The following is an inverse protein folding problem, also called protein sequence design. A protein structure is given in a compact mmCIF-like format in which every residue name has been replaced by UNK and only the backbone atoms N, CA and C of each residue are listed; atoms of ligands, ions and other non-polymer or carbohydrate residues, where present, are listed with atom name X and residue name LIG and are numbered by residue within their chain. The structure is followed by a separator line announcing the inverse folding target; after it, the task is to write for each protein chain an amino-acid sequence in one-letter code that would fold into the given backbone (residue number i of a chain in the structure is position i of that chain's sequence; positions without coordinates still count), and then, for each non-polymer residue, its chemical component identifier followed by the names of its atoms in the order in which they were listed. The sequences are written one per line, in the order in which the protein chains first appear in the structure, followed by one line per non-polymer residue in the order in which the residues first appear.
data_IF_550430608213
#
_entry.id   IF_550430608213
#
_cell.length_a   1.000
_cell.length_b   1.000
_cell.length_c   1.000
_cell.angle_alpha   90.00
_cell.angle_beta   90.00
_cell.angle_gamma   90.00
#
_symmetry.space_group_name_H-M   'P 1'
#
loop_
_entity.id
_entity.type
_entity.pdbx_description
1 polymer ?
#
# COMPACT_ATOMS: atom_id res chain seq x y z
N UNK A 1 33.11 -13.18 -61.33
CA UNK A 1 31.99 -13.99 -60.47
C UNK A 1 32.28 -13.70 -58.85
N UNK A 2 31.39 -12.86 -58.21
CA UNK A 2 31.30 -12.54 -56.61
C UNK A 2 29.84 -13.41 -56.38
N UNK A 3 29.66 -14.25 -55.41
CA UNK A 3 28.28 -14.52 -54.93
C UNK A 3 27.76 -13.79 -54.25
N UNK A 4 26.33 -13.02 -54.64
CA UNK A 4 25.60 -12.06 -54.18
C UNK A 4 24.81 -13.13 -52.92
N UNK A 5 24.80 -13.26 -51.23
CA UNK A 5 24.70 -13.51 -49.85
C UNK A 5 23.56 -12.62 -49.96
N UNK A 6 22.16 -13.43 -50.20
CA UNK A 6 21.15 -12.95 -49.82
C UNK A 6 20.83 -13.06 -48.44
N UNK A 7 21.25 -11.95 -47.72
CA UNK A 7 20.59 -12.58 -46.20
C UNK A 7 18.73 -12.01 -46.10
N UNK A 8 18.35 -13.72 -45.57
CA UNK A 8 17.08 -13.95 -45.21
C UNK A 8 16.73 -13.17 -43.87
N UNK A 9 16.19 -11.94 -43.27
CA UNK A 9 15.82 -11.40 -42.08
C UNK A 9 14.52 -12.23 -41.99
N UNK A 10 14.96 -13.31 -41.19
CA UNK A 10 13.21 -13.69 -40.26
C UNK A 10 12.59 -13.02 -39.58
N UNK A 11 12.14 -11.90 -39.84
CA UNK A 11 11.31 -11.51 -38.88
C UNK A 11 10.41 -12.20 -38.22
N UNK A 12 10.97 -12.67 -37.22
CA UNK A 12 10.15 -13.59 -35.92
C UNK A 12 9.42 -12.46 -35.39
N UNK A 13 8.30 -12.12 -35.72
CA UNK A 13 6.83 -11.96 -35.10
C UNK A 13 6.77 -12.35 -33.78
N UNK A 14 7.36 -12.04 -33.40
CA UNK A 14 7.05 -12.20 -31.27
C UNK A 14 5.42 -12.01 -31.17
N UNK A 15 4.54 -13.22 -31.71
CA UNK A 15 3.01 -13.00 -31.27
C UNK A 15 3.62 -12.73 -29.19
N UNK A 16 2.96 -11.45 -29.04
CA UNK A 16 3.41 -11.19 -28.05
C UNK A 16 1.90 -11.38 -26.90
N UNK A 17 1.60 -12.64 -26.36
CA UNK A 17 0.90 -13.39 -25.65
C UNK A 17 0.54 -11.89 -24.75
N UNK A 18 -0.69 -11.86 -24.66
CA UNK A 18 -1.83 -11.31 -23.97
C UNK A 18 -1.28 -10.70 -22.35
N UNK A 19 -0.92 -9.96 -21.87
CA UNK A 19 -0.49 -9.79 -20.34
C UNK A 19 -1.41 -10.33 -19.54
N UNK A 20 -0.99 -10.88 -18.63
CA UNK A 20 -2.18 -11.39 -17.51
C UNK A 20 -1.98 -11.06 -16.33
N UNK A 21 -3.03 -10.69 -15.45
CA UNK A 21 -2.68 -9.85 -14.12
C UNK A 21 -1.35 -10.37 -13.35
N UNK A 22 -0.65 -11.19 -13.17
CA UNK A 22 0.69 -11.99 -13.21
C UNK A 22 1.55 -11.40 -14.09
N UNK A 23 1.63 -11.07 -15.14
CA UNK A 23 2.58 -10.36 -16.22
C UNK A 23 2.40 -8.86 -15.80
N UNK A 24 1.14 -8.58 -15.42
CA UNK A 24 1.49 -6.60 -14.62
C UNK A 24 1.68 -6.68 -13.34
N UNK A 25 1.73 -7.56 -12.48
CA UNK A 25 2.05 -7.83 -11.59
C UNK A 25 3.72 -7.81 -11.46
N UNK A 26 4.30 -8.52 -12.09
CA UNK A 26 6.03 -8.38 -12.39
C UNK A 26 6.58 -7.06 -13.11
N UNK A 27 5.26 -6.51 -13.80
CA UNK A 27 5.96 -5.40 -14.35
C UNK A 27 5.58 -3.80 -12.80
N UNK A 28 4.87 -4.59 -12.23
CA UNK A 28 4.28 -3.32 -10.98
C UNK A 28 5.25 -3.25 -9.88
N UNK A 29 5.76 -4.40 -9.67
CA UNK A 29 7.00 -4.96 -8.94
C UNK A 29 8.35 -4.04 -9.12
N UNK A 30 8.61 -3.53 -10.47
CA UNK A 30 9.86 -3.09 -10.54
C UNK A 30 9.41 -1.03 -11.07
N UNK A 31 8.11 -0.64 -11.33
CA UNK A 31 7.83 0.18 -11.55
C UNK A 31 7.12 1.32 -10.87
N UNK A 32 6.26 0.11 -9.73
CA UNK A 32 5.38 1.19 -8.73
C UNK A 32 5.57 2.24 -7.71
N UNK A 33 5.49 3.31 -7.84
CA UNK A 33 6.71 4.34 -6.77
C UNK A 33 5.88 3.99 -5.73
N UNK A 34 4.36 3.71 -4.92
CA UNK A 34 4.25 3.22 -4.04
C UNK A 34 5.06 2.03 -3.35
N UNK A 35 4.88 0.74 -4.57
CA UNK A 35 5.50 -0.31 -3.83
C UNK A 35 7.69 -0.14 -3.18
N UNK A 36 8.22 0.89 -4.41
CA UNK A 36 9.31 1.29 -4.05
C UNK A 36 9.52 2.03 -3.04
N UNK A 37 8.55 2.83 -2.80
CA UNK A 37 8.36 3.81 -1.89
C UNK A 37 8.75 2.99 -0.50
N UNK A 38 7.65 1.72 -0.18
CA UNK A 38 7.54 0.91 0.60
C UNK A 38 9.04 -0.10 0.66
N UNK A 39 9.50 -0.55 0.00
CA UNK A 39 10.50 -0.81 0.62
C UNK A 39 12.19 -0.11 1.04
N UNK A 40 11.87 1.06 0.46
CA UNK A 40 12.87 1.91 1.06
C UNK A 40 12.31 2.46 2.38
N UNK A 41 11.10 2.63 2.67
CA UNK A 41 10.47 2.67 3.95
C UNK A 41 10.79 1.97 4.95
N UNK A 42 10.79 0.19 4.65
CA UNK A 42 11.33 -0.75 5.17
C UNK A 42 13.15 -0.78 5.72
N UNK A 43 13.56 -0.54 4.58
CA UNK A 43 15.08 -0.44 4.48
C UNK A 43 15.48 0.37 5.58
N UNK A 44 14.95 2.00 5.78
CA UNK A 44 14.97 3.01 6.79
C UNK A 44 14.23 2.53 8.08
N UNK A 45 13.25 1.51 8.40
CA UNK A 45 12.59 1.08 9.13
C UNK A 45 13.34 0.09 9.88
N UNK A 46 14.34 -0.48 9.24
CA UNK A 46 15.04 -1.45 10.11
C UNK A 46 16.63 -1.40 10.33
N UNK A 47 16.97 -0.30 10.26
CA UNK A 47 17.77 0.79 10.58
C UNK A 47 17.92 0.97 12.12
N UNK A 48 16.28 1.42 12.92
CA UNK A 48 16.15 1.31 13.89
C UNK A 48 16.99 0.52 15.06
N UNK A 49 17.26 -0.89 14.35
CA UNK A 49 17.40 -1.48 15.40
C UNK A 49 19.01 -1.00 15.61
N UNK A 50 19.73 -0.60 14.67
CA UNK A 50 21.02 -0.24 14.62
C UNK A 50 21.20 0.86 15.48
N UNK A 51 20.51 2.32 15.06
CA UNK A 51 19.82 3.39 16.33
C UNK A 51 20.16 3.12 17.53
N UNK A 52 19.00 1.91 17.88
CA UNK A 52 19.16 1.25 19.22
C UNK A 52 20.02 1.00 19.99
N UNK A 53 20.67 0.10 19.06
CA UNK A 53 21.87 -0.44 19.94
C UNK A 53 23.15 0.17 20.02
N UNK A 54 23.18 1.62 19.05
CA UNK A 54 24.11 2.42 19.25
C UNK A 54 24.39 3.16 20.68
N UNK A 55 23.10 3.16 21.26
CA UNK A 55 23.48 3.61 22.92
C UNK A 55 23.79 2.99 23.54
N UNK A 56 24.52 1.76 23.18
CA UNK A 56 24.79 0.38 24.20
C UNK A 56 26.57 0.50 23.83
N UNK A 57 26.67 0.79 22.76
CA UNK A 57 28.26 0.67 22.23
C UNK A 57 29.12 1.98 22.97
N UNK A 58 30.22 1.47 22.37
CA UNK A 58 31.18 2.61 23.03
C UNK A 58 31.21 4.02 22.18
N UNK A 59 31.60 5.19 22.82
CA UNK A 59 31.37 6.12 22.07
C UNK A 59 32.84 7.29 21.63
N UNK A 60 33.27 7.27 20.90
CA UNK A 60 34.70 8.05 20.73
C UNK A 60 34.41 9.12 20.48
N UNK A 61 34.68 10.21 21.18
CA UNK A 61 34.62 11.74 20.70
C UNK A 61 36.06 12.47 20.61
N UNK A 62 36.41 13.95 19.71
CA UNK A 62 37.39 14.41 19.43
C UNK A 62 37.01 15.73 19.63
N UNK A 63 37.50 16.58 20.57
CA UNK A 63 37.27 17.53 20.38
C UNK A 63 38.68 18.47 20.25
N UNK A 64 38.41 19.80 19.98
CA UNK A 64 39.84 20.94 19.31
C UNK A 64 38.79 22.10 19.80
N UNK A 65 39.84 22.94 19.92
CA UNK A 65 39.16 24.35 20.53
C UNK A 65 40.81 25.09 20.59
N UNK A 66 40.69 26.19 19.49
CA UNK A 66 41.79 27.34 19.65
C UNK A 66 41.19 28.80 20.36
N UNK A 67 41.55 29.07 20.78
CA UNK A 67 40.76 30.63 21.02
C UNK A 67 42.07 31.66 21.65
N UNK A 68 41.48 33.27 21.07
CA UNK A 68 42.28 34.22 21.52
C UNK A 68 41.58 34.68 22.32
N UNK A 69 42.12 34.57 23.49
CA UNK A 69 41.65 35.14 24.81
C UNK A 69 42.74 36.53 25.34
N UNK A 70 41.19 37.53 25.55
CA UNK A 70 41.79 38.75 26.42
C UNK A 70 40.62 39.00 27.77
N UNK A 71 41.55 38.67 28.61
CA UNK A 71 41.42 38.82 30.15
C UNK A 71 42.20 39.54 31.01
N UNK A 72 40.98 40.73 31.52
CA UNK A 72 41.21 41.67 32.41
C UNK A 72 41.20 41.08 33.58
N UNK A 73 41.74 40.95 34.97
CA UNK A 73 42.44 40.06 36.00
C UNK A 73 42.05 41.55 37.34
N UNK A 74 41.97 41.46 38.07
CA UNK A 74 42.08 42.35 39.22
C UNK A 74 42.29 41.37 40.42
N UNK A 75 43.63 41.47 40.78
CA UNK A 75 43.92 40.85 41.33
C UNK A 75 44.46 41.53 42.87
N UNK A 76 44.41 41.26 44.42
CA UNK A 76 44.96 42.05 45.32
C UNK A 76 46.32 42.41 45.57
N UNK A 77 46.64 43.44 45.57
CA UNK A 77 48.13 43.49 46.08
C UNK A 77 49.07 43.58 47.15
N UNK A 78 48.14 42.71 48.09
CA UNK A 78 49.31 42.59 48.94
C UNK A 78 49.21 43.92 50.27
N UNK A 79 48.69 44.99 49.79
CA UNK A 79 48.30 46.05 50.29
C UNK A 79 47.49 46.60 50.97
N UNK A 80 46.40 46.11 50.82
CA UNK A 80 44.85 46.27 50.46
C UNK A 80 44.31 47.23 49.61
N UNK A 81 45.32 47.27 48.83
CA UNK A 81 45.02 47.88 47.03
C UNK A 81 44.74 47.00 46.05
N UNK A 82 43.89 47.25 44.97
CA UNK A 82 44.21 46.18 43.72
C UNK A 82 44.78 46.46 42.83
N UNK A 83 45.58 45.62 42.07
CA UNK A 83 46.25 45.87 40.67
C UNK A 83 45.36 45.31 39.50
N UNK A 84 45.41 45.72 38.06
CA UNK A 84 44.69 45.33 37.38
C UNK A 84 45.81 44.28 36.18
N UNK A 85 45.47 43.45 35.53
CA UNK A 85 46.83 42.30 34.75
C UNK A 85 45.74 41.83 33.99
N UNK A 86 46.17 42.73 32.51
CA UNK A 86 45.69 42.21 31.25
C UNK A 86 46.62 41.27 30.45
N UNK A 87 45.91 40.17 30.43
CA UNK A 87 46.41 39.13 29.95
C UNK A 87 45.69 38.55 28.71
N UNK A 88 46.43 39.65 27.52
CA UNK A 88 46.35 38.54 25.96
C UNK A 88 47.19 37.06 25.23
N UNK A 89 46.66 35.92 25.09
CA UNK A 89 46.45 34.98 25.07
C UNK A 89 46.29 33.91 24.14
N UNK A 90 47.02 32.80 23.32
CA UNK A 90 45.91 32.10 22.91
C UNK A 90 46.14 30.97 23.62
N UNK A 91 44.47 30.33 23.45
CA UNK A 91 44.46 28.96 24.67
C UNK A 91 44.45 27.83 23.84
N UNK A 92 44.28 26.54 23.70
CA UNK A 92 44.92 25.60 23.01
C UNK A 92 43.89 24.81 23.98
N UNK A 93 43.21 23.42 23.33
CA UNK A 93 42.65 22.05 23.82
C UNK A 93 42.16 21.09 22.70
N UNK A 94 42.81 20.26 22.78
CA UNK A 94 42.87 18.69 21.87
C UNK A 94 42.70 17.44 23.33
N UNK A 95 41.03 17.04 23.29
CA UNK A 95 40.85 15.88 23.71
C UNK A 95 40.16 14.95 23.00
N UNK A 96 40.61 13.67 23.26
CA UNK A 96 39.76 12.10 23.08
C UNK A 96 39.26 12.03 24.05
N UNK A 97 37.74 11.41 23.83
CA UNK A 97 37.17 11.00 24.99
C UNK A 97 36.33 9.43 24.69
N UNK A 98 36.60 8.46 25.13
CA UNK A 98 36.06 7.24 25.05
C UNK A 98 34.96 6.95 25.75
N UNK A 99 33.83 6.74 25.95
CA UNK A 99 32.73 6.50 27.40
C UNK A 99 31.53 5.08 26.63
N UNK A 100 31.63 4.64 27.40
CA UNK A 100 31.13 2.98 27.08
C UNK A 100 29.88 3.17 28.55
N UNK A 101 28.79 3.10 28.55
CA UNK A 101 27.52 2.66 29.23
C UNK A 101 27.88 0.87 29.69
N UNK A 102 27.98 1.24 31.09
CA UNK A 102 27.97 -0.36 31.81
C UNK A 102 26.93 -0.32 32.28
N UNK A 103 26.26 0.33 32.60
CA UNK A 103 24.61 0.12 33.13
C UNK A 103 23.84 1.27 32.60
N UNK A 104 22.89 1.20 31.64
CA UNK A 104 22.12 2.23 31.25
C UNK A 104 20.62 1.63 30.93
N UNK A 105 19.61 1.78 31.49
CA UNK A 105 18.60 0.90 31.40
C UNK A 105 17.52 1.36 30.01
N UNK A 106 17.93 3.38 29.94
CA UNK A 106 17.80 4.33 29.04
C UNK A 106 18.02 3.62 27.53
N UNK A 107 19.26 3.09 27.60
CA UNK A 107 19.69 2.78 26.38
C UNK A 107 19.51 1.75 25.99
N UNK A 108 19.07 0.72 27.12
CA UNK A 108 18.53 -1.22 26.58
C UNK A 108 16.93 -0.69 26.67
N UNK A 109 16.33 0.04 26.52
CA UNK A 109 15.38 -0.17 26.27
C UNK A 109 15.14 0.73 25.11
N UNK A 110 15.58 2.03 24.72
CA UNK A 110 15.84 2.24 23.50
C UNK A 110 16.26 1.20 22.03
N UNK A 111 17.06 0.16 22.64
CA UNK A 111 17.39 -1.05 21.80
C UNK A 111 15.99 -1.74 21.89
N UNK A 112 15.59 -2.30 22.76
CA UNK A 112 14.26 -2.76 22.52
C UNK A 112 12.95 -1.99 21.90
N UNK A 113 12.92 -1.19 22.24
CA UNK A 113 11.89 -0.04 21.01
C UNK A 113 12.62 -0.27 19.80
N UNK A 114 13.73 -0.17 19.34
CA UNK A 114 14.08 -0.10 18.10
C UNK A 114 14.18 -1.41 17.33
N UNK A 115 14.06 -2.38 18.22
CA UNK A 115 14.21 -3.91 17.35
C UNK A 115 12.48 -4.32 17.22
N UNK A 116 11.62 -3.58 17.98
CA UNK A 116 9.99 -3.55 18.03
C UNK A 116 9.71 -2.27 16.56
N UNK A 117 10.66 -1.57 16.56
CA UNK A 117 10.40 -0.88 15.39
C UNK A 117 10.50 -1.06 13.91
N UNK A 118 11.97 -1.95 13.94
CA UNK A 118 12.21 -2.88 12.86
C UNK A 118 11.23 -3.71 12.35
N UNK A 119 10.88 -4.66 13.32
CA UNK A 119 9.58 -6.02 13.52
C UNK A 119 8.44 -5.31 12.83
N UNK A 120 8.18 -4.27 13.06
CA UNK A 120 7.08 -3.11 13.06
C UNK A 120 7.36 -2.87 11.19
N UNK A 121 8.22 -1.97 10.86
CA UNK A 121 8.57 -1.75 9.27
C UNK A 121 8.58 -3.33 8.33
N UNK A 122 8.90 -4.29 8.75
CA UNK A 122 9.07 -5.47 8.14
C UNK A 122 7.77 -5.70 8.09
N UNK A 123 6.79 -6.25 9.20
CA UNK A 123 5.51 -6.37 8.54
C UNK A 123 4.62 -5.57 7.76
N UNK A 124 4.99 -4.06 8.11
CA UNK A 124 4.42 -3.46 7.63
C UNK A 124 4.65 -3.24 5.59
N UNK A 125 5.39 -3.57 5.50
CA UNK A 125 5.94 -3.91 4.34
C UNK A 125 5.57 -5.41 3.56
N UNK A 126 5.39 -5.99 4.64
CA UNK A 126 4.59 -7.38 4.04
C UNK A 126 3.08 -7.11 3.47
N UNK A 127 2.48 -6.35 4.71
CA UNK A 127 1.08 -5.80 4.22
C UNK A 127 1.07 -4.99 2.79
N UNK A 128 1.72 -4.14 2.61
CA UNK A 128 2.16 -3.77 1.28
C UNK A 128 2.23 -4.51 0.05
N UNK A 129 2.87 -5.30 0.15
CA UNK A 129 3.15 -6.18 -0.91
C UNK A 129 1.67 -6.63 -0.98
N UNK A 130 1.18 -7.66 0.25
CA UNK A 130 -0.08 -8.00 -0.14
C UNK A 130 -1.28 -7.04 -1.07
N UNK A 131 -1.08 -6.05 -0.83
CA UNK A 131 -1.80 -4.57 -0.81
C UNK A 131 -1.58 -4.09 -2.60
N UNK A 132 -0.38 -4.92 -3.03
CA UNK A 132 -0.21 -4.07 -4.38
C UNK A 132 -0.67 -5.47 -5.32
N UNK A 133 -0.79 -6.72 -4.86
CA UNK A 133 -1.54 -7.74 -5.08
C UNK A 133 -2.89 -7.51 -5.57
N UNK A 134 -3.60 -7.13 -4.40
CA UNK A 134 -4.74 -6.47 -4.85
C UNK A 134 -4.95 -5.27 -5.40
N UNK A 135 -4.09 -4.22 -5.67
CA UNK A 135 -4.42 -3.26 -6.50
C UNK A 135 -4.16 -3.63 -7.75
N UNK A 136 -3.13 -4.31 -8.45
CA UNK A 136 -3.07 -4.97 -9.35
C UNK A 136 -4.49 -5.59 -10.22
N UNK A 137 -4.54 -6.53 -9.20
CA UNK A 137 -5.84 -7.13 -9.58
C UNK A 137 -7.45 -6.11 -10.21
N UNK A 138 -7.50 -5.40 -9.05
CA UNK A 138 -8.41 -4.19 -8.69
C UNK A 138 -8.34 -3.21 -10.49
N UNK A 139 -7.41 -2.81 -10.57
CA UNK A 139 -6.75 -1.84 -11.79
C UNK A 139 -7.55 -2.85 -13.26
N UNK A 140 -6.57 -4.36 -13.14
CA UNK A 140 -7.04 -5.01 -14.03
C UNK A 140 -7.99 -5.42 -14.64
N UNK A 141 -9.04 -5.81 -13.52
CA UNK A 141 -10.24 -5.96 -13.33
C UNK A 141 -10.99 -4.98 -13.95
N UNK A 142 -10.77 -3.62 -13.68
CA UNK A 142 -11.91 -2.48 -13.80
C UNK A 142 -11.36 -2.04 -15.33
N UNK A 143 -10.35 -2.21 -15.75
CA UNK A 143 -9.72 -2.47 -17.38
C UNK A 143 -10.78 -2.84 -18.26
N UNK A 144 -10.81 -4.43 -17.61
CA UNK A 144 -11.47 -5.47 -18.58
C UNK A 144 -13.11 -5.63 -18.44
N UNK A 145 -13.89 -4.67 -17.14
CA UNK A 145 -14.97 -4.61 -17.22
C UNK A 145 -15.35 -3.41 -17.93
N UNK A 146 -14.41 -2.05 -17.88
CA UNK A 146 -14.95 -1.35 -18.78
C UNK A 146 -14.61 -1.39 -20.00
N UNK A 147 -13.99 -2.09 -20.49
CA UNK A 147 -14.21 -2.92 -21.87
C UNK A 147 -15.39 -3.73 -22.47
N UNK A 148 -15.79 -4.46 -21.07
CA UNK A 148 -17.20 -5.27 -21.72
C UNK A 148 -18.60 -4.34 -21.46
N UNK A 149 -18.24 -3.00 -20.85
CA UNK A 149 -19.55 -2.34 -21.00
C UNK A 149 -19.33 -1.32 -22.47
N UNK A 150 -18.00 -1.52 -22.97
CA UNK A 150 -18.16 -0.40 -24.29
C UNK A 150 -18.43 -1.86 -25.23
N UNK A 151 -18.93 -2.68 -25.25
CA UNK A 151 -18.99 -3.79 -25.98
C UNK A 151 -20.46 -3.83 -25.87
N UNK A 152 -21.41 -4.12 -24.54
CA UNK A 152 -22.74 -3.96 -24.34
C UNK A 152 -23.14 -2.85 -25.10
N UNK A 153 -22.52 -1.93 -24.66
CA UNK A 153 -22.80 -0.22 -25.17
C UNK A 153 -23.22 -0.34 -26.18
N UNK A 154 -21.99 -0.91 -27.35
CA UNK A 154 -22.26 -0.88 -28.89
C UNK A 154 -23.34 -1.38 -28.94
N UNK A 155 -23.25 -2.88 -28.90
CA UNK A 155 -24.26 -4.15 -29.34
C UNK A 155 -25.84 -3.09 -29.25
N UNK A 156 -25.94 -2.62 -27.59
CA UNK A 156 -27.40 -1.89 -27.48
C UNK A 156 -27.88 -0.58 -28.40
N UNK A 157 -26.85 0.22 -28.90
CA UNK A 157 -26.94 1.47 -29.63
C UNK A 157 -27.72 0.82 -30.92
N UNK A 158 -26.83 0.20 -31.20
CA UNK A 158 -26.80 -0.93 -32.70
C UNK A 158 -28.19 -1.42 -32.80
N UNK A 159 -28.55 -2.70 -31.89
CA UNK A 159 -30.10 -2.45 -31.66
C UNK A 159 -31.01 -1.46 -31.91
N UNK A 160 -30.77 -0.31 -30.66
CA UNK A 160 -31.90 0.78 -30.86
C UNK A 160 -31.72 1.45 -32.16
N UNK A 161 -30.40 1.47 -32.95
CA UNK A 161 -30.18 2.18 -34.15
C UNK A 161 -31.37 1.42 -35.17
N UNK A 162 -31.11 0.33 -35.20
CA UNK A 162 -32.17 -0.47 -36.05
C UNK A 162 -33.65 -0.64 -35.97
N UNK A 163 -33.78 -0.51 -34.93
CA UNK A 163 -34.85 -0.61 -34.34
C UNK A 163 -35.85 1.08 -34.64
N UNK A 164 -35.07 2.26 -34.22
CA UNK A 164 -35.34 3.28 -34.63
C UNK A 164 -35.92 3.56 -36.20
N UNK A 165 -34.75 3.21 -37.41
CA UNK A 165 -34.90 2.84 -38.26
C UNK A 165 -35.89 2.21 -39.25
N UNK A 166 -36.22 0.87 -38.22
CA UNK A 166 -37.28 -0.18 -38.94
C UNK A 166 -38.49 0.99 -38.44
N UNK A 167 -38.48 1.74 -37.00
CA UNK A 167 -39.82 2.84 -36.60
C UNK A 167 -40.08 3.44 -37.83
N UNK A 168 -39.12 4.47 -38.32
CA UNK A 168 -38.93 5.29 -39.40
C UNK A 168 -39.90 4.79 -40.72
N UNK A 169 -39.38 3.67 -41.08
CA UNK A 169 -39.38 2.77 -42.13
C UNK A 169 -41.62 2.71 -42.28
N UNK A 170 -41.84 1.68 -41.06
CA UNK A 170 -43.32 1.34 -41.11
C UNK A 170 -44.08 2.57 -40.77
N UNK A 171 -43.92 3.69 -40.29
CA UNK A 171 -44.66 5.22 -40.46
C UNK A 171 -44.22 5.84 -41.48
N UNK A 172 -43.68 5.68 -42.30
CA UNK A 172 -43.79 6.18 -43.57
C UNK A 172 -44.42 4.98 -44.50
N UNK A 173 -45.00 4.05 -43.94
CA UNK A 173 -45.78 3.47 -44.90
C UNK A 173 -47.46 2.77 -44.31
N UNK A 174 -46.99 4.00 -43.45
CA UNK A 174 -48.40 4.33 -42.73
C UNK A 174 -48.85 3.02 -41.72
N UNK A 175 -47.98 2.21 -40.78
CA UNK A 175 -47.85 1.00 -40.41
C UNK A 175 -47.60 1.16 -38.86
N UNK A 176 -46.87 2.29 -38.61
CA UNK A 176 -46.58 2.54 -37.19
C UNK A 176 -46.81 4.08 -36.58
N UNK A 177 -46.44 4.34 -35.57
CA UNK A 177 -47.04 5.11 -34.91
C UNK A 177 -45.68 6.46 -34.62
N UNK A 178 -45.91 7.75 -34.55
CA UNK A 178 -45.01 8.70 -34.06
C UNK A 178 -44.34 8.70 -32.68
N UNK A 179 -45.03 8.30 -32.02
CA UNK A 179 -44.13 7.90 -30.53
C UNK A 179 -43.71 6.79 -30.97
N UNK A 180 -43.58 5.63 -31.86
CA UNK A 180 -43.03 4.60 -31.77
C UNK A 180 -41.39 5.18 -32.18
N UNK A 181 -41.61 5.67 -33.02
CA UNK A 181 -40.33 6.80 -33.71
C UNK A 181 -39.72 7.25 -32.56
N UNK A 182 -40.28 8.49 -31.81
CA UNK A 182 -39.57 9.08 -30.74
C UNK A 182 -38.96 8.28 -29.56
N UNK A 183 -39.75 6.91 -29.45
CA UNK A 183 -39.12 6.58 -28.30
C UNK A 183 -37.54 5.39 -28.94
N UNK A 184 -37.98 4.85 -29.61
CA UNK A 184 -36.92 4.23 -30.22
C UNK A 184 -35.47 5.59 -30.24
N UNK A 185 -35.68 6.48 -30.80
CA UNK A 185 -34.84 7.59 -31.15
C UNK A 185 -33.70 7.75 -29.53
N UNK A 186 -35.38 8.29 -28.11
CA UNK A 186 -34.43 8.30 -27.09
C UNK A 186 -33.23 7.25 -26.52
N UNK A 187 -34.23 5.86 -26.74
CA UNK A 187 -33.21 4.85 -26.38
C UNK A 187 -31.76 4.87 -27.30
N UNK A 188 -31.66 5.24 -28.30
CA UNK A 188 -30.44 5.58 -28.97
C UNK A 188 -29.88 6.48 -28.87
N UNK A 189 -30.24 7.95 -28.41
CA UNK A 189 -29.37 8.58 -27.61
C UNK A 189 -29.14 8.56 -26.46
N UNK A 190 -30.00 7.48 -25.95
CA UNK A 190 -29.39 7.13 -24.29
C UNK A 190 -28.16 6.30 -24.32
N UNK A 191 -28.59 5.04 -25.41
CA UNK A 191 -27.42 4.06 -25.70
C UNK A 191 -26.23 4.65 -26.43
N UNK A 192 -26.40 5.85 -26.73
CA UNK A 192 -24.71 6.50 -27.57
C UNK A 192 -24.29 7.54 -26.13
N UNK A 193 -24.93 8.16 -25.00
CA UNK A 193 -24.19 8.71 -24.23
C UNK A 193 -23.97 7.66 -23.31
N UNK A 194 -24.34 6.38 -23.29
CA UNK A 194 -24.11 5.23 -22.45
C UNK A 194 -22.73 4.83 -23.05
N UNK A 195 -22.18 4.71 -24.26
CA UNK A 195 -21.06 4.06 -24.94
C UNK A 195 -20.06 5.34 -24.50
N UNK A 196 -20.54 6.51 -24.80
CA UNK A 196 -19.30 8.00 -24.60
C UNK A 196 -18.71 7.76 -23.06
N UNK A 197 -19.20 7.52 -22.82
CA UNK A 197 -18.99 7.14 -20.44
C UNK A 197 -18.64 6.14 -20.74
N UNK A 198 -18.75 4.49 -21.08
CA UNK A 198 -17.81 3.23 -20.80
C UNK A 198 -16.54 3.90 -21.63
N UNK A 199 -16.25 4.68 -22.71
CA UNK A 199 -15.31 4.86 -23.56
C UNK A 199 -14.60 5.88 -22.63
N UNK A 200 -14.73 6.69 -21.65
CA UNK A 200 -14.05 7.96 -20.76
C UNK A 200 -13.94 6.85 -19.80
N UNK A 201 -14.65 5.65 -19.02
CA UNK A 201 -14.62 4.96 -17.96
C UNK A 201 -12.95 3.94 -18.54
N UNK A 202 -13.35 3.51 -19.05
CA UNK A 202 -12.02 2.94 -20.36
C UNK A 202 -10.37 3.22 -20.37
N UNK A 203 -10.37 4.48 -20.65
CA UNK A 203 -9.36 5.50 -21.13
C UNK A 203 -8.80 5.81 -19.41
N UNK A 204 -9.47 6.22 -18.47
CA UNK A 204 -9.23 6.16 -17.54
C UNK A 204 -8.54 4.90 -16.33
N UNK A 205 -9.36 3.90 -16.79
CA UNK A 205 -9.03 2.82 -16.08
C UNK A 205 -7.64 1.91 -16.69
N UNK A 206 -7.39 2.26 -18.07
CA UNK A 206 -6.41 2.08 -18.63
C UNK A 206 -4.53 2.75 -18.37
N UNK A 207 -5.51 4.17 -17.88
CA UNK A 207 -4.33 5.43 -17.36
C UNK A 207 -4.11 4.74 -15.34
N UNK A 208 -5.51 4.33 -15.22
CA UNK A 208 -4.54 3.79 -13.57
C UNK A 208 -3.46 2.52 -13.79
N UNK A 209 -3.82 1.78 -14.59
CA UNK A 209 -2.79 0.14 -14.59
C UNK A 209 -1.66 0.66 -15.34
N UNK A 210 -1.53 2.00 -16.59
CA UNK A 210 -0.20 2.43 -16.85
C UNK A 210 0.48 2.62 -15.66
N UNK A 211 0.01 3.59 -15.40
CA UNK A 211 0.60 4.26 -13.92
C UNK A 211 0.98 3.47 -12.54
N UNK A 212 1.02 2.00 -12.95
CA UNK A 212 1.06 1.25 -12.45
C UNK A 212 1.89 0.55 -12.58
N UNK A 213 2.52 0.47 -13.90
CA UNK A 213 3.45 -0.78 -14.49
C UNK A 213 4.67 0.56 -15.25
N UNK A 214 4.47 1.41 -14.69
CA UNK A 214 4.91 2.65 -15.13
C UNK A 214 5.34 3.20 -16.89
N UNK A 215 4.03 3.35 -17.17
CA UNK A 215 3.47 3.78 -18.63
C UNK A 215 2.94 4.34 -18.61
N UNK A 216 2.75 5.50 -19.67
CA UNK A 216 1.79 6.46 -19.39
C UNK A 216 -0.46 6.06 -20.02
N UNK A 217 -0.62 5.03 -20.83
CA UNK A 217 -1.08 4.38 -20.99
C UNK A 217 -1.19 2.45 -21.33
N UNK A 218 -1.77 1.63 -20.81
CA UNK A 218 -2.00 0.32 -21.64
C UNK A 218 -2.24 0.44 -22.91
N UNK A 219 -2.76 -0.45 -24.21
CA UNK A 219 -3.59 -0.96 -24.96
C UNK A 219 -4.34 -1.95 -24.38
N UNK A 220 -5.71 -1.77 -24.01
CA UNK A 220 -6.41 -2.58 -23.68
C UNK A 220 -6.51 -3.82 -24.54
N UNK A 221 -5.80 -4.46 -25.91
CA UNK A 221 -5.71 -5.40 -26.88
C UNK A 221 -4.54 -6.34 -25.86
N UNK A 222 -3.50 -5.89 -25.19
CA UNK A 222 -2.64 -6.48 -24.47
C UNK A 222 -3.24 -7.08 -23.57
N UNK A 223 -3.95 -7.13 -22.74
CA UNK A 223 -4.41 -7.51 -21.88
C UNK A 223 -5.07 -8.79 -22.20
N UNK A 224 -5.31 -10.05 -21.15
CA UNK A 224 -5.89 -11.49 -21.58
C UNK A 224 -7.16 -10.90 -20.94
N UNK A 225 -8.33 -11.40 -21.78
CA UNK A 225 -9.87 -11.16 -21.35
C UNK A 225 -9.80 -12.36 -20.33
N UNK A 226 -11.34 -12.10 -19.56
CA UNK A 226 -11.65 -12.99 -18.56
C UNK A 226 -12.16 -13.79 -19.26
N UNK A 227 -11.35 -15.10 -19.10
CA UNK A 227 -12.15 -16.72 -19.92
C UNK A 227 -13.94 -16.84 -19.80
N UNK A 228 -14.29 -16.82 -20.69
CA UNK A 228 -16.17 -17.24 -21.23
C UNK A 228 -16.76 -18.04 -20.06
N UNK A 229 -15.73 -19.52 -19.87
CA UNK A 229 -15.98 -20.35 -19.33
C UNK A 229 -15.72 -20.10 -17.86
N UNK A 230 -14.81 -18.94 -17.06
CA UNK A 230 -14.96 -18.92 -16.03
C UNK A 230 -15.90 -19.41 -14.84
N UNK A 231 -14.95 -20.48 -14.04
CA UNK A 231 -16.08 -21.00 -12.95
C UNK A 231 -15.78 -20.39 -11.55
N UNK A 232 -16.38 -20.49 -10.36
CA UNK A 232 -16.02 -20.00 -9.41
C UNK A 232 -15.16 -20.93 -8.84
N UNK A 233 -13.87 -20.57 -8.05
CA UNK A 233 -13.00 -21.09 -7.14
C UNK A 233 -13.39 -21.99 -5.88
N UNK A 234 -13.32 -23.41 -6.18
CA UNK A 234 -13.43 -23.55 -4.39
C UNK A 234 -12.56 -22.87 -3.24
N UNK A 235 -13.61 -22.65 -2.48
CA UNK A 235 -13.09 -21.96 -0.97
C UNK A 235 -12.73 -22.89 -0.39
N UNK A 236 -11.45 -23.15 -0.38
CA UNK A 236 -10.72 -23.92 0.62
C UNK A 236 -9.71 -22.89 1.52
N UNK A 237 -9.94 -23.22 3.42
CA UNK A 237 -10.96 -24.09 3.74
C UNK A 237 -12.14 -23.69 3.15
N UNK A 238 -13.48 -24.46 3.78
CA UNK A 238 -14.79 -24.17 3.45
C UNK A 238 -15.18 -23.57 4.84
N UNK A 239 -14.91 -23.78 6.08
CA UNK A 239 -15.40 -22.67 7.54
C UNK A 239 -14.72 -21.78 7.17
N UNK A 240 -15.59 -20.56 7.70
CA UNK A 240 -15.01 -19.34 8.51
C UNK A 240 -14.27 -19.42 9.53
N UNK A 241 -14.32 -19.83 10.64
CA UNK A 241 -13.91 -20.15 11.79
C UNK A 241 -12.17 -20.58 11.58
N UNK A 242 -11.92 -21.23 10.33
CA UNK A 242 -10.16 -21.06 9.86
C UNK A 242 -9.58 -20.37 9.39
N UNK A 243 -10.65 -19.44 8.41
CA UNK A 243 -10.10 -18.18 8.08
C UNK A 243 -10.38 -17.18 9.32
N UNK A 244 -11.09 -17.10 10.31
CA UNK A 244 -10.80 -16.52 11.42
C UNK A 244 -9.50 -16.76 11.84
N UNK A 245 -9.36 -17.64 12.80
CA UNK A 245 -7.58 -17.96 13.23
C UNK A 245 -6.77 -17.39 12.26
N UNK A 246 -6.64 -17.96 10.85
CA UNK A 246 -5.35 -17.45 9.99
C UNK A 246 -5.02 -15.78 9.87
N UNK A 247 -6.37 -15.21 9.70
CA UNK A 247 -6.39 -13.91 10.04
C UNK A 247 -6.19 -13.36 11.21
N UNK A 248 -6.14 -13.73 12.66
CA UNK A 248 -5.30 -13.16 13.58
C UNK A 248 -4.09 -13.91 13.68
N UNK A 249 -3.53 -14.72 12.69
CA UNK A 249 -2.22 -15.63 13.33
C UNK A 249 -0.98 -14.71 12.38
N UNK A 250 -2.04 -14.79 10.99
CA UNK A 250 -0.66 -14.58 9.65
C UNK A 250 -0.94 -12.99 9.22
N UNK A 251 -1.84 -12.04 9.42
CA UNK A 251 -2.51 -10.80 9.00
C UNK A 251 -1.56 -9.90 9.12
N UNK A 252 -0.43 -9.42 8.17
CA UNK A 252 0.74 -8.28 8.78
C UNK A 252 0.48 -7.33 9.00
N UNK A 253 -0.36 -6.61 8.90
CA UNK A 253 -1.03 -5.52 9.17
C UNK A 253 -1.29 -5.71 10.59
N UNK A 254 -1.97 -6.77 11.08
CA UNK A 254 -2.60 -7.07 12.42
C UNK A 254 -1.09 -7.16 13.59
N UNK A 255 -0.49 -8.17 12.64
CA UNK A 255 1.20 -8.65 13.38
C UNK A 255 1.83 -6.84 13.38
N UNK A 256 1.72 -6.05 12.38
CA UNK A 256 2.57 -4.56 12.60
C UNK A 256 2.05 -3.84 14.02
N UNK A 257 0.77 -3.54 14.01
CA UNK A 257 -0.25 -3.08 15.09
C UNK A 257 0.38 -3.80 16.71
N UNK A 258 0.61 -4.97 16.11
CA UNK A 258 0.90 -5.96 17.56
C UNK A 258 2.63 -5.37 17.90
N UNK A 259 3.10 -5.25 16.98
CA UNK A 259 4.72 -4.32 17.09
C UNK A 259 4.40 -2.93 17.25
N UNK A 260 3.86 -2.18 17.04
CA UNK A 260 3.47 -0.87 17.77
C UNK A 260 3.19 -0.70 19.02
N UNK A 261 2.15 -2.03 19.72
CA UNK A 261 2.13 -1.86 20.68
C UNK A 261 3.45 -2.31 22.21
N UNK A 262 3.97 -2.64 21.01
CA UNK A 262 5.58 -3.15 21.67
C UNK A 262 6.41 -1.80 22.10
N UNK A 263 6.35 -1.16 20.45
CA UNK A 263 7.32 0.15 20.40
C UNK A 263 6.55 1.18 21.77
N UNK A 264 5.33 1.04 21.81
CA UNK A 264 4.91 1.97 23.57
C UNK A 264 5.45 1.33 24.43
N UNK A 265 5.10 0.25 24.45
CA UNK A 265 5.54 -0.65 26.08
C UNK A 265 7.22 -0.09 26.14
N UNK A 266 8.38 -0.22 25.38
CA UNK A 266 9.23 -0.13 25.51
C UNK A 266 9.48 1.63 25.87
N UNK A 267 9.05 2.43 25.30
CA UNK A 267 8.81 3.77 25.48
C UNK A 267 8.22 4.11 26.86
N UNK A 268 7.34 3.16 27.55
CA UNK A 268 7.00 3.00 29.05
C UNK A 268 8.28 3.27 29.80
N UNK A 269 9.12 2.01 29.43
CA UNK A 269 10.15 1.11 30.16
C UNK A 269 11.38 2.19 29.94
N UNK A 270 11.55 3.26 28.52
CA UNK A 270 12.18 4.09 28.66
C UNK A 270 12.43 5.17 29.64
N UNK A 271 10.68 5.71 29.77
CA UNK A 271 10.47 7.09 30.76
C UNK A 271 10.91 6.28 32.12
N UNK A 272 10.77 5.20 32.55
CA UNK A 272 10.68 4.72 33.96
C UNK A 272 11.62 4.47 34.03
N UNK A 273 12.76 4.27 33.11
CA UNK A 273 14.83 4.34 33.49
C UNK A 273 14.99 5.84 34.37
N UNK A 274 14.44 6.81 34.12
CA UNK A 274 14.38 7.97 34.81
C UNK A 274 14.86 8.22 35.94
N UNK A 275 14.16 6.77 36.91
CA UNK A 275 14.52 6.67 38.37
C UNK A 275 15.62 5.33 38.68
N UNK A 276 16.01 5.21 37.87
CA UNK A 276 17.87 4.14 37.77
C UNK A 276 18.95 4.90 37.62
N UNK A 277 19.66 4.48 38.73
CA UNK A 277 21.11 4.79 37.85
C UNK A 277 21.71 4.36 36.45
N UNK A 278 22.64 5.23 36.28
CA UNK A 278 23.42 5.32 35.22
C UNK A 278 24.79 4.62 35.64
N UNK A 279 25.96 4.32 34.82
CA UNK A 279 27.08 3.75 34.94
C UNK A 279 27.68 3.59 33.97
N UNK A 280 28.78 4.52 33.74
CA UNK A 280 29.24 4.45 32.39
C UNK A 280 30.98 4.76 32.67
N UNK A 281 31.83 3.43 32.11
CA UNK A 281 33.47 3.96 32.27
C UNK A 281 33.56 5.00 31.18
N UNK A 282 34.39 5.51 31.40
CA UNK A 282 34.87 6.80 30.18
C UNK A 282 36.20 6.54 30.30
N UNK A 283 37.17 6.76 29.46
CA UNK A 283 38.79 7.23 29.01
C UNK A 283 39.15 8.58 28.71
N UNK A 284 39.61 9.32 28.52
CA UNK A 284 39.67 10.64 28.44
C UNK A 284 41.82 10.69 27.81
N UNK A 285 42.04 11.55 26.67
CA UNK A 285 43.43 12.00 26.62
C UNK A 285 42.69 13.42 26.49
N UNK A 286 43.83 14.08 27.29
CA UNK A 286 43.27 15.73 27.11
C UNK A 286 44.58 16.48 27.24
N UNK A 287 44.72 17.28 25.54
CA UNK A 287 46.07 18.38 25.86
C UNK A 287 45.63 19.91 25.96
N UNK A 288 45.66 20.32 26.81
CA UNK A 288 46.11 21.98 27.03
C UNK A 288 46.70 22.65 26.90
N UNK A 289 46.76 24.24 26.54
CA UNK A 289 47.28 24.94 27.22
C UNK A 289 46.91 26.51 27.07
N UNK A 290 47.29 26.92 28.10
CA UNK A 290 46.54 28.48 28.49
C UNK A 290 45.15 28.30 28.88
N UNK A 291 44.43 27.41 29.64
CA UNK A 291 42.96 27.09 29.18
C UNK A 291 42.18 28.22 29.83
N UNK A 292 42.96 28.73 31.01
CA UNK A 292 42.54 30.24 31.65
C UNK A 292 43.41 30.93 31.88
N UNK A 293 42.74 32.26 32.24
CA UNK A 293 44.06 32.95 33.05
C UNK A 293 45.18 32.95 33.82
N UNK A 294 44.72 31.91 35.13
CA UNK A 294 44.98 31.08 35.89
C UNK A 294 46.17 30.52 35.19
N UNK A 295 45.81 30.11 34.07
CA UNK A 295 46.93 28.47 33.49
C UNK A 295 48.01 28.92 32.43
N UNK A 296 47.84 30.76 32.24
CA UNK A 296 48.27 31.21 31.44
C UNK A 296 50.22 30.56 30.74
N UNK A 297 50.18 30.71 29.86
CA UNK A 297 51.72 29.46 29.48
C UNK A 297 51.82 28.81 30.39
N UNK A 298 50.88 27.86 30.80
CA UNK A 298 50.92 26.32 30.92
C UNK A 298 50.72 25.42 30.55
N UNK A 299 51.14 24.17 29.75
CA UNK A 299 50.74 23.22 29.04
C UNK A 299 50.52 21.59 30.01
N UNK A 300 49.36 21.05 29.84
CA UNK A 300 48.97 19.73 30.86
C UNK A 300 48.87 19.32 29.60
N UNK A 301 49.30 17.77 29.81
CA UNK A 301 48.94 16.61 29.30
C UNK A 301 48.17 15.71 30.21
N UNK A 302 46.63 15.20 30.14
CA UNK A 302 46.23 14.52 31.31
C UNK A 302 45.43 13.49 30.53
N UNK A 303 46.06 12.12 30.96
CA UNK A 303 44.87 10.90 30.91
C UNK A 303 44.09 10.99 32.21
N UNK A 304 42.84 10.40 31.90
CA UNK A 304 41.72 9.98 32.83
C UNK A 304 41.14 8.57 32.37
N UNK A 305 41.14 7.91 33.05
CA UNK A 305 40.30 6.33 33.40
C UNK A 305 39.37 6.54 34.56
N UNK A 306 37.88 6.05 34.71
CA UNK A 306 37.47 6.30 35.72
C UNK A 306 36.12 5.78 35.38
N UNK A 307 35.16 5.65 36.04
CA UNK A 307 33.64 5.14 36.56
C UNK A 307 32.98 6.12 36.77
N UNK A 308 31.79 6.77 35.82
CA UNK A 308 30.98 7.47 36.52
C UNK A 308 29.53 6.97 36.97
N UNK A 309 28.60 7.31 38.22
CA UNK A 309 27.91 7.00 38.17
C UNK A 309 27.02 8.21 38.42
N UNK A 310 25.76 8.11 37.78
CA UNK A 310 24.65 9.03 38.02
C UNK A 310 23.16 8.78 37.98
N UNK A 311 22.41 9.20 39.27
CA UNK A 311 21.26 9.04 39.65
C UNK A 311 20.74 9.81 40.23
N UNK A 312 19.31 10.66 38.97
CA UNK A 312 18.81 11.48 39.54
C UNK A 312 17.88 11.02 41.22
N UNK A 313 18.27 11.94 42.59
CA UNK A 313 17.02 11.35 43.19
C UNK A 313 15.72 12.24 43.62
N UNK A 314 15.35 13.55 43.11
CA UNK A 314 14.32 14.32 42.50
C UNK A 314 14.15 14.86 41.31
N UNK A 315 13.25 14.55 40.08
CA UNK A 315 13.25 15.33 39.49
C UNK A 315 12.05 16.20 39.02
N UNK A 316 11.69 16.84 40.38
CA UNK A 316 10.85 17.76 39.73
C UNK A 316 8.83 17.25 39.57
N UNK A 317 9.05 15.49 40.05
CA UNK A 317 8.00 14.66 39.63
C UNK A 317 7.85 14.65 37.67
N UNK A 318 8.71 15.11 37.04
CA UNK A 318 9.14 14.91 35.84
C UNK A 318 8.84 13.35 35.15
N UNK A 319 9.58 12.55 35.75
CA UNK A 319 9.67 10.86 35.49
C UNK A 319 8.66 10.37 35.69
N UNK A 320 7.57 10.61 36.67
CA UNK A 320 7.06 9.55 37.31
C UNK A 320 5.53 10.09 36.01
N UNK A 321 5.69 11.84 35.73
CA UNK A 321 4.36 12.49 34.77
C UNK A 321 4.53 11.61 33.53
N UNK A 322 5.85 11.67 32.77
CA UNK A 322 6.31 11.12 31.53
C UNK A 322 5.98 9.79 31.64
N UNK A 323 6.60 8.35 32.77
CA UNK A 323 5.96 7.41 32.49
C UNK A 323 4.52 7.20 32.59
N UNK A 324 4.01 8.30 33.29
CA UNK A 324 2.12 8.14 32.96
C UNK A 324 1.45 8.25 31.58
N UNK A 325 2.03 9.50 31.10
CA UNK A 325 1.72 9.66 29.65
C UNK A 325 2.37 8.52 28.70
N UNK A 326 3.44 7.68 28.53
CA UNK A 326 3.52 6.85 27.84
C UNK A 326 2.74 5.60 27.85
N UNK A 327 2.26 5.25 29.40
CA UNK A 327 1.39 4.55 30.09
C UNK A 327 0.26 4.83 29.05
N UNK A 328 -0.14 5.78 28.98
CA UNK A 328 -1.51 6.21 28.24
C UNK A 328 -1.46 5.73 26.85
N UNK A 329 -0.13 6.42 26.41
CA UNK A 329 -0.02 6.15 25.13
C UNK A 329 0.27 4.64 24.33
N UNK A 330 0.46 3.69 25.75
CA UNK A 330 0.24 2.43 25.91
C UNK A 330 -0.96 1.58 25.32
N UNK A 331 -2.14 2.18 26.42
CA UNK A 331 -3.20 2.05 26.29
C UNK A 331 -3.82 2.18 24.91
N UNK A 332 -3.70 3.46 24.58
CA UNK A 332 -4.10 3.58 23.05
C UNK A 332 -3.80 2.79 21.90
N UNK A 333 -2.12 2.40 22.11
CA UNK A 333 -1.87 1.76 20.96
C UNK A 333 -2.17 0.11 21.12
N UNK A 334 -3.15 -0.04 22.22
CA UNK A 334 -3.93 -1.46 22.44
C UNK A 334 -5.14 -1.25 22.12
N UNK A 335 -5.78 -0.07 22.07
CA UNK A 335 -7.06 0.04 21.88
C UNK A 335 -6.73 0.08 20.16
N UNK A 336 -6.54 0.71 19.66
CA UNK A 336 -5.76 1.22 17.98
C UNK A 336 -5.47 -0.54 17.56
N UNK A 337 -4.57 -1.56 17.89
CA UNK A 337 -4.59 -3.11 18.05
C UNK A 337 -6.38 -3.55 18.13
N UNK A 338 -7.11 -3.40 18.62
CA UNK A 338 -8.18 -4.14 18.99
C UNK A 338 -9.35 -3.15 17.60
N UNK A 339 -9.45 -1.95 17.83
CA UNK A 339 -9.85 -1.37 16.75
C UNK A 339 -9.56 -1.89 15.54
N UNK A 340 -8.19 -2.31 15.20
CA UNK A 340 -7.77 -3.13 13.79
C UNK A 340 -8.07 -4.39 13.54
N UNK A 341 -8.04 -4.93 14.64
CA UNK A 341 -8.38 -6.64 14.79
C UNK A 341 -10.23 -6.70 13.99
N UNK A 342 -10.67 -5.68 14.40
CA UNK A 342 -12.32 -5.79 14.65
C UNK A 342 -12.68 -5.59 13.09
N UNK A 343 -12.17 -4.17 12.43
CA UNK A 343 -11.87 -3.71 10.90
C UNK A 343 -12.00 -5.12 10.32
N UNK A 344 -10.65 -5.79 10.59
CA UNK A 344 -9.84 -6.83 10.01
C UNK A 344 -11.09 -7.99 9.91
N UNK A 345 -11.50 -8.29 10.77
CA UNK A 345 -12.63 -9.74 11.04
C UNK A 345 -13.89 -9.10 10.20
N UNK A 346 -14.56 -7.77 10.24
CA UNK A 346 -15.57 -7.44 9.24
C UNK A 346 -15.40 -7.58 8.08
N UNK A 347 -14.12 -7.01 7.53
CA UNK A 347 -14.41 -7.55 6.04
C UNK A 347 -13.54 -8.16 5.74
N UNK A 348 -12.57 -9.42 6.42
CA UNK A 348 -12.82 -11.14 6.68
C UNK A 348 -14.46 -11.20 6.29
N UNK A 349 -14.98 -11.44 7.15
CA UNK A 349 -16.41 -11.84 7.02
C UNK A 349 -17.15 -11.67 5.75
N UNK A 350 -17.20 -10.13 5.45
CA UNK A 350 -17.92 -9.56 4.41
C UNK A 350 -17.56 -10.50 3.47
N UNK A 351 -15.91 -10.48 3.00
CA UNK A 351 -15.29 -11.31 1.39
C UNK A 351 -15.58 -12.19 1.52
N UNK A 352 -15.28 -13.31 2.82
CA UNK A 352 -16.17 -14.81 2.63
C UNK A 352 -17.25 -14.53 2.45
N UNK A 353 -18.24 -14.07 3.01
CA UNK A 353 -19.96 -14.22 2.42
C UNK A 353 -20.19 -13.66 1.24
N UNK A 354 -19.27 -12.96 0.49
CA UNK A 354 -19.44 -12.14 -0.76
C UNK A 354 -18.77 -13.72 -1.92
N UNK A 355 -17.68 -14.29 -1.85
CA UNK A 355 -17.45 -15.47 -1.98
C UNK A 355 -18.55 -16.54 -2.30
N UNK A 356 -19.10 -17.07 -0.78
CA UNK A 356 -19.83 -18.14 -1.21
C UNK A 356 -21.21 -16.83 -1.53
N UNK A 357 -21.47 -16.65 -1.90
CA UNK A 357 -22.57 -16.06 -2.27
C UNK A 357 -22.64 -15.63 -3.84
N UNK A 358 -21.48 -15.35 -4.13
CA UNK A 358 -21.12 -15.25 -5.68
C UNK A 358 -21.10 -16.43 -6.46
N UNK A 359 -20.70 -17.07 -5.98
CA UNK A 359 -21.14 -18.59 -6.63
C UNK A 359 -22.50 -18.96 -7.27
N UNK A 360 -23.64 -18.61 -6.27
CA UNK A 360 -24.78 -18.48 -6.60
C UNK A 360 -25.79 -17.23 -7.10
N UNK A 361 -25.05 -16.32 -7.17
CA UNK A 361 -24.81 -15.26 -8.32
C UNK A 361 -24.49 -15.51 -9.59
N UNK A 362 -23.46 -15.78 -9.65
CA UNK A 362 -22.73 -16.07 -11.19
C UNK A 362 -24.13 -17.32 -11.38
N UNK A 363 -24.35 -18.07 -10.82
CA UNK A 363 -25.45 -19.10 -11.75
C UNK A 363 -27.15 -18.89 -12.27
N UNK A 364 -27.09 -17.70 -10.77
CA UNK A 364 -28.82 -17.12 -11.15
C UNK A 364 -28.18 -16.62 -12.70
N UNK A 365 -27.16 -15.35 -12.43
CA UNK A 365 -26.91 -14.31 -13.87
C UNK A 365 -27.29 -14.73 -14.95
N UNK A 366 -25.97 -16.08 -15.14
CA UNK A 366 -26.08 -17.21 -16.54
C UNK A 366 -27.86 -17.88 -16.79
N UNK A 367 -28.36 -18.11 -16.37
CA UNK A 367 -29.81 -18.27 -16.29
C UNK A 367 -30.39 -17.05 -16.54
N UNK A 368 -30.66 -15.95 -15.81
CA UNK A 368 -30.91 -15.22 -16.23
C UNK A 368 -30.63 -14.32 -17.69
N UNK A 369 -29.53 -14.66 -18.02
CA UNK A 369 -29.61 -14.59 -19.59
C UNK A 369 -29.76 -15.16 -20.75
N UNK A 370 -29.62 -16.78 -20.45
CA UNK A 370 -29.94 -17.37 -21.43
C UNK A 370 -31.68 -17.36 -21.23
N UNK A 371 -32.65 -16.76 -20.43
CA UNK A 371 -33.47 -16.83 -20.35
C UNK A 371 -33.88 -15.06 -21.77
N UNK A 372 -32.97 -14.60 -21.07
CA UNK A 372 -33.44 -12.85 -21.15
C UNK A 372 -32.90 -13.24 -22.83
N UNK A 373 -32.02 -13.96 -23.34
CA UNK A 373 -31.67 -14.35 -25.04
C UNK A 373 -33.39 -14.87 -25.75
N UNK A 374 -33.15 -15.72 -24.82
CA UNK A 374 -35.27 -16.06 -25.49
C UNK A 374 -36.36 -15.28 -25.55
N UNK A 375 -35.88 -14.38 -24.43
CA UNK A 375 -37.46 -13.41 -24.09
C UNK A 375 -37.42 -12.56 -25.38
N UNK A 376 -36.00 -11.81 -25.78
CA UNK A 376 -35.69 -11.06 -26.92
C UNK A 376 -36.47 -11.94 -28.42
N UNK A 377 -35.78 -12.71 -28.44
CA UNK A 377 -35.76 -14.01 -29.60
C UNK A 377 -37.80 -14.00 -29.62
N UNK A 378 -37.99 -14.77 -28.79
CA UNK A 378 -39.78 -14.91 -29.01
C UNK A 378 -40.59 -13.61 -28.32
N UNK A 379 -40.00 -12.25 -28.42
CA UNK A 379 -41.00 -11.27 -28.19
C UNK A 379 -40.77 -10.46 -29.80
N UNK A 380 -39.35 -10.45 -30.74
CA UNK A 380 -39.47 -10.26 -31.74
C UNK A 380 -40.37 -11.11 -33.00
N UNK A 381 -40.53 -12.40 -32.43
CA UNK A 381 -41.84 -13.46 -33.04
C UNK A 381 -43.36 -13.07 -32.91
N UNK A 382 -43.47 -12.52 -31.59
CA UNK A 382 -44.78 -12.03 -30.92
C UNK A 382 -45.47 -10.95 -31.84
N UNK A 383 -44.26 -9.79 -32.09
CA UNK A 383 -44.65 -8.63 -32.75
C UNK A 383 -45.04 -8.77 -34.55
N UNK A 384 -43.84 -9.93 -35.12
CA UNK A 384 -44.38 -10.65 -36.20
C UNK A 384 -45.67 -10.67 -36.68
N UNK A 385 -45.85 -11.87 -35.34
CA UNK A 385 -47.40 -11.90 -35.07
C UNK A 385 -48.69 -11.15 -35.20
N UNK A 386 -48.20 -10.14 -34.65
CA UNK A 386 -49.03 -8.85 -33.91
C UNK A 386 -49.91 -9.37 -32.82
N UNK A 387 -48.81 -9.97 -31.65
CA UNK A 387 -49.42 -10.14 -30.63
C UNK A 387 -49.28 -9.05 -29.72
N UNK A 388 -48.03 -8.50 -30.06
CA UNK A 388 -47.25 -7.98 -28.85
C UNK A 388 -46.78 -6.58 -29.56
N UNK A 389 -46.31 -5.22 -29.11
CA UNK A 389 -46.16 -4.15 -29.78
C UNK A 389 -44.50 -3.89 -29.36
N UNK A 390 -43.89 -2.79 -30.52
CA UNK A 390 -42.29 -2.62 -30.40
C UNK A 390 -41.44 -2.59 -28.80
N UNK A 391 -42.55 -1.37 -28.64
CA UNK A 391 -42.33 -1.15 -27.08
C UNK A 391 -41.61 -2.30 -25.96
N UNK A 392 -42.04 -3.86 -26.19
CA UNK A 392 -41.92 -4.73 -25.79
C UNK A 392 -40.58 -5.43 -25.89
N UNK A 393 -40.96 -5.12 -27.25
CA UNK A 393 -39.10 -5.84 -27.65
C UNK A 393 -37.87 -4.76 -27.34
N UNK A 394 -37.95 -3.70 -27.10
CA UNK A 394 -37.41 -2.63 -26.44
C UNK A 394 -36.88 -2.88 -24.62
N UNK A 395 -37.93 -2.99 -24.20
CA UNK A 395 -38.07 -3.07 -22.56
C UNK A 395 -37.34 -4.96 -22.90
N UNK A 396 -37.63 -5.78 -23.66
CA UNK A 396 -36.65 -7.20 -23.61
C UNK A 396 -35.18 -6.75 -23.80
N UNK A 397 -35.03 -5.89 -24.75
CA UNK A 397 -33.66 -5.72 -25.09
C UNK A 397 -32.76 -5.31 -23.96
N UNK A 398 -33.55 -3.93 -23.32
CA UNK A 398 -33.05 -3.67 -22.32
C UNK A 398 -32.46 -4.25 -21.30
N UNK A 399 -33.70 -5.22 -20.55
CA UNK A 399 -33.37 -6.52 -19.94
C UNK A 399 -32.24 -7.19 -20.29
N UNK A 400 -32.02 -7.85 -21.68
CA UNK A 400 -30.87 -8.72 -21.74
C UNK A 400 -29.60 -8.20 -21.68
N UNK A 401 -29.64 -6.60 -21.93
CA UNK A 401 -27.81 -5.87 -21.50
C UNK A 401 -27.81 -5.10 -20.55
N UNK A 402 -28.94 -5.28 -19.65
CA UNK A 402 -28.43 -5.25 -18.52
C UNK A 402 -28.46 -6.43 -17.65
N UNK A 403 -28.66 -7.57 -18.06
CA UNK A 403 -28.29 -8.75 -17.16
C UNK A 403 -26.79 -9.45 -18.03
N UNK A 404 -26.42 -9.04 -19.27
CA UNK A 404 -25.14 -9.15 -19.79
C UNK A 404 -24.06 -7.96 -18.68
N UNK A 405 -24.45 -7.04 -18.26
CA UNK A 405 -23.50 -6.41 -17.70
C UNK A 405 -23.43 -6.71 -16.28
N UNK A 406 -24.53 -7.39 -15.46
CA UNK A 406 -24.61 -7.49 -14.07
C UNK A 406 -24.16 -8.88 -13.68
N UNK A 407 -23.90 -9.89 -15.35
CA UNK A 407 -22.97 -11.04 -15.13
C UNK A 407 -21.53 -10.61 -14.94
N UNK A 408 -21.45 -9.44 -16.04
CA UNK A 408 -19.62 -9.12 -15.94
C UNK A 408 -19.21 -8.97 -14.87
N UNK A 409 -19.39 -7.85 -13.96
CA UNK A 409 -19.76 -7.75 -12.65
C UNK A 409 -19.60 -8.47 -11.86
N UNK A 410 -20.68 -9.50 -12.03
CA UNK A 410 -20.83 -10.32 -10.76
C UNK A 410 -19.22 -11.20 -11.19
N UNK A 411 -18.60 -11.16 -12.32
CA UNK A 411 -17.68 -12.38 -12.44
C UNK A 411 -16.38 -11.65 -11.75
N UNK A 412 -16.36 -10.34 -12.29
CA UNK A 412 -14.88 -9.67 -11.53
C UNK A 412 -15.43 -9.08 -9.83
N UNK A 413 -16.11 -8.88 -9.25
CA UNK A 413 -17.02 -9.44 -8.44
C UNK A 413 -16.65 -10.48 -7.01
N UNK A 414 -16.58 -11.50 -7.84
CA UNK A 414 -16.37 -12.91 -6.99
C UNK A 414 -14.78 -12.47 -6.83
N UNK A 415 -13.92 -12.45 -8.26
CA UNK A 415 -12.69 -12.74 -8.13
C UNK A 415 -12.05 -11.65 -7.70
N UNK A 416 -12.23 -10.27 -7.03
CA UNK A 416 -11.93 -9.48 -6.21
C UNK A 416 -12.49 -10.18 -5.03
N UNK A 417 -13.33 -10.37 -4.47
CA UNK A 417 -13.91 -11.10 -3.18
C UNK A 417 -13.02 -11.90 -2.32
N UNK A 418 -12.51 -13.21 -3.74
CA UNK A 418 -11.96 -14.05 -3.64
C UNK A 418 -10.17 -14.01 -3.33
N UNK A 419 -10.14 -12.94 -3.75
CA UNK A 419 -8.30 -12.13 -3.37
C UNK A 419 -8.42 -11.58 -2.25
N UNK A 420 -9.51 -11.03 -1.92
CA UNK A 420 -9.25 -9.58 -0.43
C UNK A 420 -9.33 -10.73 0.42
N UNK A 421 -10.56 -11.58 0.04
CA UNK A 421 -10.72 -12.57 1.55
C UNK A 421 -9.10 -13.51 1.68
N UNK A 422 -8.18 -13.78 0.61
CA UNK A 422 -6.70 -14.02 0.99
C UNK A 422 -5.98 -12.65 1.54
N UNK A 423 -6.33 -11.84 1.45
CA UNK A 423 -5.62 -10.40 1.56
C UNK A 423 -5.64 -10.28 3.52
N UNK A 424 -6.73 -10.42 3.52
CA UNK A 424 -7.90 -10.28 5.15
C UNK A 424 -7.06 -11.73 5.83
N UNK A 425 -7.05 -12.75 5.19
CA UNK A 425 -6.64 -13.80 5.82
C UNK A 425 -4.99 -13.46 6.16
N UNK A 426 -4.34 -13.14 5.53
CA UNK A 426 -2.80 -12.85 5.39
C UNK A 426 -2.04 -13.74 4.63
N UNK A 427 -2.62 -14.61 3.58
CA UNK A 427 -2.07 -15.61 3.53
C UNK A 427 -2.14 -15.68 1.56
N UNK A 428 -2.37 -14.35 0.98
CA UNK A 428 -2.11 -13.66 -0.55
C UNK A 428 -0.71 -13.97 -0.86
N UNK A 429 -0.73 -14.56 -1.57
CA UNK A 429 0.68 -14.72 -2.50
C UNK A 429 0.62 -14.80 -3.79
N UNK A 430 1.96 -14.98 -4.23
CA UNK A 430 2.30 -14.64 -6.06
C UNK A 430 1.82 -15.99 -6.21
N UNK A 431 1.55 -17.32 -5.96
CA UNK A 431 1.11 -18.35 -6.28
C UNK A 431 -0.86 -18.55 -6.26
N UNK A 432 -1.32 -17.21 -5.49
CA UNK A 432 -2.70 -17.35 -5.74
C UNK A 432 -2.91 -15.98 -6.77
N UNK A 433 -2.31 -14.92 -6.79
CA UNK A 433 -2.37 -14.42 -8.12
C UNK A 433 -2.08 -15.13 -10.13
N UNK A 434 -1.23 -16.37 -9.65
CA UNK A 434 -0.85 -16.97 -10.59
C UNK A 434 -2.03 -18.01 -11.32
N UNK A 435 -2.79 -18.53 -9.85
CA UNK A 435 -4.20 -19.32 -9.90
C UNK A 435 -5.28 -18.38 -10.13
N UNK A 436 -5.09 -17.05 -10.04
CA UNK A 436 -6.31 -15.92 -10.49
C UNK A 436 -5.69 -15.76 -12.14
N UNK A 437 -4.82 -15.68 -12.74
CA UNK A 437 -4.07 -15.23 -13.97
C UNK A 437 -4.69 -16.37 -15.02
N UNK A 438 -4.95 -17.95 -14.24
CA UNK A 438 -5.03 -19.13 -15.17
C UNK A 438 -6.44 -18.61 -15.48
N UNK A 439 -7.40 -17.89 -14.69
CA UNK A 439 -8.83 -17.87 -15.14
C UNK A 439 -8.87 -16.50 -16.71
N UNK A 440 -7.54 -15.84 -17.04
CA UNK A 440 -7.96 -15.04 -18.38
C UNK A 440 -6.51 -15.60 -19.42
N UNK A 441 -7.10 -14.86 -20.39
CA UNK A 441 -7.16 -15.84 -21.48
C UNK A 441 -7.77 -16.70 -22.46
N UNK A 442 -7.52 -17.49 -23.82
CA UNK A 442 -8.25 -17.78 -24.28
C UNK A 442 -8.69 -18.96 -23.76
N UNK A 443 -9.95 -19.58 -23.99
CA UNK A 443 -9.86 -21.25 -23.53
C UNK A 443 -8.74 -22.12 -23.64
N UNK A 444 -8.68 -22.54 -22.96
CA UNK A 444 -7.16 -23.54 -22.80
C UNK A 444 -8.16 -25.22 -23.43
N UNK A 445 -8.13 -25.28 -24.54
CA UNK A 445 -8.81 -26.34 -24.81
C UNK A 445 -8.40 -27.82 -24.86
#
# INVERSE_FOLDING_TARGET
MKPMFIALLLACSSAQAAMGPFDVYEQALRNDPVFLGAIKERDAGLENRTIGRAGLLPKLSYNYNKGRNNSQATLPDGRGGNYHDDRNYNSYGSTFTLQQPLFDYEAYANYRKGVAQALFADESFRDKSQALLVRVLTYYTQALFAQDQIDIARAKKKAYEQQFQQNQHLFQQGEGTRTDILEAESRYELATAEEIQALDEQDASLRELGALIGVQSVNINDLAPLNPGFAAFTLTPANYDTWHELALTNNPNLASQRQSVEVARYEVERNRSGHLPRITAYASSRQQESDSGNTYNQRYDTNTIGIEVSMPLYAGGGVSASTRQASRAMEQAEYELEGKTRETLIELRRQFSACLSGVSKLRAYEKALTSAEALVVSTKQSILGGERVNLDALNAEQQLYSTRRDLAQARYDYLMAWTKLHYYAGNLRDTDLAKVDEAFGPESR
#
